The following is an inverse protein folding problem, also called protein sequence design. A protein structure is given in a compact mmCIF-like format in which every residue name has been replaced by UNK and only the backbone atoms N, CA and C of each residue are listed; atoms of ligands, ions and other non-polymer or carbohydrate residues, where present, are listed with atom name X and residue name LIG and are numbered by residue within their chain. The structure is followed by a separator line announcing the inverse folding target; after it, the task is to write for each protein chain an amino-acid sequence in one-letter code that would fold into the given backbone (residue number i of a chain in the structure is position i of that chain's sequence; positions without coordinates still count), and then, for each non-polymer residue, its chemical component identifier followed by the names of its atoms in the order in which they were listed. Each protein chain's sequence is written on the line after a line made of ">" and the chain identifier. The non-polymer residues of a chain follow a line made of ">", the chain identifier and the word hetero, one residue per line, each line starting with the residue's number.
data_IF_378798105461
#
_entry.id   IF_378798105461
#
_cell.length_a   1.000
_cell.length_b   1.000
_cell.length_c   1.000
_cell.angle_alpha   90.00
_cell.angle_beta   90.00
_cell.angle_gamma   90.00
#
_symmetry.space_group_name_H-M   'P 1'
#
loop_
_entity.id
_entity.type
_entity.pdbx_description
1 polymer ?
#
# COMPACT_ATOMS: atom_id res chain seq x y z
N UNK A 1 0.19 -15.92 21.63
CA UNK A 1 -0.19 -14.54 21.78
C UNK A 1 0.16 -14.39 23.56
N UNK A 2 -0.17 -15.11 24.42
CA UNK A 2 0.19 -15.17 25.87
C UNK A 2 1.29 -14.12 26.51
N UNK A 3 2.31 -14.28 25.33
CA UNK A 3 3.44 -14.05 25.67
C UNK A 3 3.43 -12.35 26.10
N UNK A 4 2.80 -11.49 24.80
CA UNK A 4 2.94 -10.07 24.58
C UNK A 4 1.64 -9.48 25.21
N UNK A 5 0.85 -10.48 26.26
CA UNK A 5 -0.09 -10.19 26.53
C UNK A 5 0.34 -9.49 27.69
N UNK A 6 0.30 -8.45 28.64
CA UNK A 6 0.83 -7.90 30.03
C UNK A 6 -0.62 -8.07 31.09
N UNK A 7 -1.59 -8.47 31.00
CA UNK A 7 -3.14 -8.42 31.80
C UNK A 7 -4.46 -8.28 30.50
N UNK A 8 -5.43 -9.17 31.42
CA UNK A 8 -6.66 -8.72 30.59
C UNK A 8 -7.35 -8.25 31.63
N UNK A 9 -8.46 -6.88 31.09
CA UNK A 9 -9.42 -6.79 31.78
C UNK A 9 -10.26 -5.91 31.54
N UNK A 10 -11.46 -7.15 31.60
CA UNK A 10 -12.92 -6.68 31.25
C UNK A 10 -12.82 -7.31 29.76
N UNK A 11 -11.87 -9.14 29.85
CA UNK A 11 -12.01 -9.24 28.30
C UNK A 11 -10.99 -7.72 27.54
N UNK A 12 -10.83 -7.41 27.56
CA UNK A 12 -9.61 -6.61 26.92
C UNK A 12 -8.38 -6.89 27.10
N UNK A 13 -7.38 -7.73 26.00
CA UNK A 13 -6.06 -7.81 26.42
C UNK A 13 -4.97 -6.21 26.34
N UNK A 14 -4.25 -6.31 27.73
CA UNK A 14 -3.12 -5.05 27.78
C UNK A 14 -2.03 -5.71 27.00
N UNK A 15 -1.83 -5.05 26.24
CA UNK A 15 -0.32 -5.20 25.23
C UNK A 15 0.96 -5.27 26.93
N UNK A 16 2.06 -5.79 26.83
CA UNK A 16 2.95 -5.55 26.91
C UNK A 16 4.18 -4.88 26.50
N UNK A 17 4.49 -3.44 27.29
CA UNK A 17 5.00 -2.55 26.48
C UNK A 17 6.48 -2.96 26.36
N UNK A 18 6.90 -3.52 27.24
CA UNK A 18 8.89 -3.43 27.66
C UNK A 18 9.02 -4.42 26.27
N UNK A 19 8.39 -5.71 25.74
CA UNK A 19 8.32 -6.18 24.87
C UNK A 19 7.85 -5.37 23.50
N UNK A 20 7.23 -4.87 23.29
CA UNK A 20 6.66 -3.84 22.71
C UNK A 20 8.01 -3.06 21.92
N UNK A 21 8.95 -2.52 22.73
CA UNK A 21 9.53 -1.30 22.73
C UNK A 21 11.56 -2.11 22.58
N UNK A 22 11.57 -3.57 22.72
CA UNK A 22 12.17 -4.30 22.78
C UNK A 22 12.38 -4.34 21.05
N UNK A 23 11.07 -5.16 20.15
CA UNK A 23 10.94 -5.38 19.01
C UNK A 23 10.81 -4.37 18.13
N UNK A 24 10.12 -3.26 19.09
CA UNK A 24 10.51 -1.79 18.14
C UNK A 24 11.69 -1.58 17.75
N UNK A 25 12.61 -1.43 18.58
CA UNK A 25 14.12 -1.10 18.13
C UNK A 25 14.89 -2.16 17.81
N UNK A 26 14.62 -3.32 17.53
CA UNK A 26 15.62 -4.50 16.60
C UNK A 26 14.55 -4.21 15.48
N UNK A 27 13.70 -4.04 14.95
CA UNK A 27 12.82 -3.47 13.57
C UNK A 27 13.59 -2.26 12.92
N UNK A 28 13.49 -1.38 13.92
CA UNK A 28 14.65 0.03 13.75
C UNK A 28 15.82 -0.21 13.19
N UNK A 29 16.39 -1.50 13.66
CA UNK A 29 18.29 -1.76 13.78
C UNK A 29 18.02 -2.58 12.19
N UNK A 30 16.83 -3.12 12.25
CA UNK A 30 16.84 -4.25 10.63
C UNK A 30 16.62 -3.48 9.34
N UNK A 31 15.52 -2.00 9.76
CA UNK A 31 15.49 -1.29 8.83
C UNK A 31 16.61 -0.33 8.09
N UNK A 32 17.21 -0.11 9.29
CA UNK A 32 18.33 1.03 8.85
C UNK A 32 19.34 0.45 8.06
N UNK A 33 20.10 -1.32 8.44
CA UNK A 33 21.08 -2.18 8.18
C UNK A 33 20.31 -2.36 6.52
N UNK A 34 19.15 -2.77 5.99
CA UNK A 34 18.89 -3.16 5.02
C UNK A 34 18.83 -1.15 4.39
N UNK A 35 18.50 -0.42 4.62
CA UNK A 35 18.41 1.03 4.29
C UNK A 35 19.93 1.15 3.77
N UNK A 36 21.03 0.80 4.51
CA UNK A 36 22.65 1.23 4.74
C UNK A 36 23.10 0.44 2.82
N UNK A 37 22.07 -1.04 2.96
CA UNK A 37 22.62 -1.38 1.67
C UNK A 37 22.17 -0.69 0.48
N UNK A 38 21.32 -0.05 0.62
CA UNK A 38 21.01 0.52 -0.89
C UNK A 38 19.62 0.33 -1.12
N UNK A 39 19.24 -1.00 -0.60
CA UNK A 39 17.78 -1.72 -0.39
C UNK A 39 16.65 -0.80 -0.25
N UNK A 40 15.55 -0.94 -0.98
CA UNK A 40 14.13 -0.22 -0.98
C UNK A 40 13.54 -1.26 -0.18
N UNK A 41 12.63 -0.69 0.53
CA UNK A 41 11.65 -0.48 1.72
C UNK A 41 9.84 -0.68 1.27
N UNK A 42 9.35 -1.47 1.31
CA UNK A 42 8.00 -1.05 0.88
C UNK A 42 7.04 -0.83 1.85
N UNK A 43 6.23 0.17 2.13
CA UNK A 43 5.36 -0.10 3.28
C UNK A 43 4.30 -0.19 2.99
N UNK A 44 3.12 -0.59 3.62
CA UNK A 44 2.11 -1.33 3.69
C UNK A 44 1.32 -1.03 4.81
N UNK A 45 0.34 -0.49 4.79
CA UNK A 45 -0.65 0.24 5.47
C UNK A 45 -2.24 0.35 4.91
N UNK A 46 -2.87 -0.41 4.91
CA UNK A 46 -4.06 -0.51 4.00
C UNK A 46 -5.03 -0.30 5.11
N UNK A 47 -4.89 -0.44 6.33
CA UNK A 47 -5.91 -0.05 8.13
C UNK A 47 -6.08 1.43 8.12
N UNK A 48 -7.42 1.39 7.87
CA UNK A 48 -7.48 3.42 8.04
C UNK A 48 -6.47 3.74 9.11
N UNK A 49 -6.63 3.31 10.00
CA UNK A 49 -5.47 3.60 11.41
C UNK A 49 -4.00 4.19 10.85
N UNK A 50 -3.43 3.31 9.97
CA UNK A 50 -2.81 3.43 9.30
C UNK A 50 -2.28 4.18 8.21
N UNK A 51 -3.30 3.76 6.98
CA UNK A 51 -3.08 4.32 5.72
C UNK A 51 -2.46 6.20 5.22
N UNK A 52 -3.08 7.15 6.51
CA UNK A 52 -2.97 8.40 6.37
C UNK A 52 -1.53 8.24 6.83
N UNK A 53 -0.91 7.94 7.83
CA UNK A 53 0.77 7.93 8.78
C UNK A 53 1.42 7.49 7.39
N UNK A 54 1.73 6.11 7.15
CA UNK A 54 2.43 5.92 6.11
C UNK A 54 2.43 6.40 4.65
N UNK A 55 1.25 6.97 4.03
CA UNK A 55 1.19 7.81 2.77
C UNK A 55 1.56 8.97 3.15
N UNK A 56 1.91 9.95 3.91
CA UNK A 56 2.52 10.84 4.84
C UNK A 56 4.06 10.83 4.88
N UNK A 57 4.55 9.87 5.70
CA UNK A 57 6.17 9.39 6.06
C UNK A 57 6.84 9.28 4.93
N UNK A 58 5.98 7.87 4.04
CA UNK A 58 6.79 7.67 3.38
C UNK A 58 7.13 8.08 1.99
N UNK A 59 5.95 9.39 1.24
CA UNK A 59 5.99 10.29 0.53
C UNK A 59 7.30 11.42 0.87
N UNK A 60 7.45 11.52 2.10
CA UNK A 60 8.91 12.25 2.57
C UNK A 60 9.93 12.28 2.00
N UNK A 61 10.20 10.86 2.30
CA UNK A 61 11.59 9.94 2.54
C UNK A 61 11.53 9.28 0.93
N UNK A 62 10.50 9.45 0.01
CA UNK A 62 10.64 9.02 -1.01
C UNK A 62 10.70 7.39 -1.51
N UNK A 63 10.09 6.48 -0.47
CA UNK A 63 9.65 5.55 -0.40
C UNK A 63 8.41 4.94 -0.74
N UNK A 64 8.14 3.90 -1.60
CA UNK A 64 7.43 3.54 -2.50
C UNK A 64 6.10 2.93 -0.73
N UNK A 65 5.23 2.84 -1.24
CA UNK A 65 4.14 2.91 -0.30
C UNK A 65 2.39 2.29 -0.88
N UNK A 66 2.30 1.30 0.15
CA UNK A 66 0.58 0.99 -0.32
C UNK A 66 -0.57 1.32 0.96
N UNK A 67 -1.29 2.55 0.75
CA UNK A 67 -2.18 2.88 1.86
C UNK A 67 -3.13 2.58 1.85
N UNK A 68 -3.81 1.82 0.25
CA UNK A 68 -5.45 1.46 0.05
C UNK A 68 -5.10 0.45 0.27
N UNK A 69 -6.20 -0.71 -0.91
CA UNK A 69 -6.06 -2.71 -0.68
C UNK A 69 -5.23 -2.73 -1.58
N UNK A 70 -4.40 -3.90 -0.89
CA UNK A 70 -3.23 -4.75 -1.16
C UNK A 70 -4.12 -5.91 -2.72
N UNK A 71 -4.00 -5.40 -3.52
CA UNK A 71 -3.98 -6.69 -4.54
C UNK A 71 -3.55 -7.78 -4.35
N UNK A 72 -4.27 -8.61 -4.63
CA UNK A 72 -4.17 -10.16 -4.54
C UNK A 72 -3.14 -10.33 -5.81
N UNK A 73 -2.05 -11.01 -5.39
CA UNK A 73 -0.98 -11.62 -6.67
C UNK A 73 -0.04 -10.62 -6.80
N UNK A 74 0.11 -9.44 -5.91
CA UNK A 74 1.01 -8.19 -6.03
C UNK A 74 2.73 -8.49 -5.70
N UNK A 75 2.80 -9.83 -5.21
CA UNK A 75 4.19 -10.28 -5.13
C UNK A 75 4.28 -11.56 -6.23
N UNK A 76 3.36 -12.56 -5.95
CA UNK A 76 3.00 -13.75 -6.56
C UNK A 76 2.87 -13.68 -8.41
N UNK A 77 1.79 -13.10 -8.61
CA UNK A 77 1.72 -12.77 -9.84
C UNK A 77 1.61 -11.35 -10.36
N UNK A 78 2.62 -10.53 -10.56
CA UNK A 78 3.10 -9.26 -10.82
C UNK A 78 3.43 -8.59 -12.26
N UNK A 79 2.93 -10.19 -13.38
CA UNK A 79 2.46 -10.05 -14.36
C UNK A 79 1.83 -9.48 -15.19
N UNK A 80 0.12 -10.14 -14.14
CA UNK A 80 -1.23 -9.50 -14.29
C UNK A 80 -1.31 -8.26 -13.69
N UNK A 81 -0.55 -7.59 -12.36
CA UNK A 81 -0.52 -6.45 -11.65
C UNK A 81 0.10 -5.63 -12.58
N UNK A 82 1.15 -5.83 -13.58
CA UNK A 82 1.84 -4.69 -14.20
C UNK A 82 0.60 -4.32 -15.32
N UNK A 83 -0.07 -5.89 -16.06
CA UNK A 83 -1.01 -5.44 -16.93
C UNK A 83 -2.02 -4.74 -16.93
N UNK A 84 -2.32 -4.32 -15.35
CA UNK A 84 -3.65 -3.38 -15.21
C UNK A 84 -2.96 -2.24 -15.10
N UNK A 85 -1.88 -2.20 -14.35
CA UNK A 85 -1.08 -0.97 -14.36
C UNK A 85 -0.98 -0.12 -15.61
N UNK A 86 -0.69 -1.06 -16.77
CA UNK A 86 -0.26 -0.24 -17.90
C UNK A 86 -1.93 -0.05 -18.79
N UNK A 87 -2.87 -1.05 -18.57
CA UNK A 87 -4.01 -0.67 -18.84
C UNK A 87 -4.70 0.91 -18.34
N UNK A 88 -4.44 1.37 -17.17
CA UNK A 88 -4.35 2.54 -16.35
C UNK A 88 -3.99 3.40 -17.35
N UNK A 89 -2.62 3.64 -17.77
CA UNK A 89 -1.73 4.68 -18.40
C UNK A 89 -2.79 5.06 -19.56
N UNK A 90 -2.97 3.60 -20.15
CA UNK A 90 -3.37 3.68 -21.56
C UNK A 90 -4.90 4.45 -21.82
N UNK A 91 -5.43 4.32 -20.46
CA UNK A 91 -6.98 5.14 -20.16
C UNK A 91 -6.56 6.43 -20.00
N UNK A 92 -5.79 6.77 -19.65
CA UNK A 92 -5.30 7.93 -19.04
C UNK A 92 -4.44 9.10 -20.37
N UNK A 93 -4.21 8.05 -20.83
CA UNK A 93 -3.83 8.79 -22.57
C UNK A 93 -5.00 9.35 -23.20
N UNK A 94 -5.72 7.99 -23.42
CA UNK A 94 -6.76 8.35 -24.27
C UNK A 94 -7.82 9.34 -23.64
N UNK A 95 -7.95 9.95 -22.56
CA UNK A 95 -8.99 11.10 -22.05
C UNK A 95 -8.09 12.51 -22.20
N UNK A 96 -6.69 12.25 -22.06
CA UNK A 96 -6.03 13.64 -22.06
C UNK A 96 -5.69 13.69 -22.99
N UNK A 97 -5.39 13.11 -24.04
CA UNK A 97 -5.16 13.35 -25.61
C UNK A 97 -6.80 13.68 -26.61
N UNK A 98 -7.78 13.15 -25.72
CA UNK A 98 -9.16 13.11 -26.51
C UNK A 98 -10.18 12.51 -26.99
N UNK A 99 -9.02 11.44 -27.11
CA UNK A 99 -9.19 10.34 -28.07
C UNK A 99 -11.26 9.60 -27.58
N UNK A 100 -10.99 9.32 -26.33
CA UNK A 100 -11.97 9.53 -25.67
C UNK A 100 -13.32 9.72 -26.21
N UNK A 101 -13.42 11.09 -26.76
CA UNK A 101 -14.33 11.34 -27.46
C UNK A 101 -14.77 10.89 -28.82
N UNK A 102 -13.70 10.50 -29.38
CA UNK A 102 -13.64 10.06 -30.58
C UNK A 102 -14.18 8.83 -30.97
N UNK A 103 -14.61 8.16 -29.43
CA UNK A 103 -15.32 6.21 -29.25
C UNK A 103 -16.65 6.78 -29.52
N UNK A 104 -17.35 5.19 -29.93
CA UNK A 104 -18.72 5.42 -29.97
C UNK A 104 -19.03 5.69 -28.19
N UNK A 105 -20.03 6.19 -28.17
CA UNK A 105 -20.57 6.48 -26.79
C UNK A 105 -20.83 6.03 -25.72
N UNK A 106 -20.97 4.48 -25.98
CA UNK A 106 -21.06 3.30 -25.34
C UNK A 106 -19.37 3.11 -24.52
N UNK A 107 -18.79 2.87 -25.52
CA UNK A 107 -17.09 2.65 -25.13
C UNK A 107 -16.58 3.49 -24.51
N UNK A 108 -16.87 4.66 -24.85
CA UNK A 108 -16.78 6.06 -23.85
C UNK A 108 -17.27 5.47 -22.44
N UNK A 109 -18.82 5.57 -22.00
CA UNK A 109 -18.69 5.38 -20.87
C UNK A 109 -18.07 3.80 -20.30
N UNK A 110 -17.96 2.94 -20.89
CA UNK A 110 -17.42 1.67 -20.10
C UNK A 110 -15.89 1.91 -19.50
N UNK A 111 -15.34 2.64 -20.59
CA UNK A 111 -13.89 3.21 -19.96
C UNK A 111 -14.00 3.97 -18.98
N UNK A 112 -14.46 5.24 -18.87
CA UNK A 112 -14.55 6.12 -17.65
C UNK A 112 -15.26 5.09 -16.39
N UNK A 113 -16.03 4.09 -16.58
CA UNK A 113 -16.44 3.47 -15.49
C UNK A 113 -15.52 2.36 -15.15
N UNK A 114 -14.20 1.69 -16.10
CA UNK A 114 -13.48 1.22 -15.50
C UNK A 114 -12.27 2.28 -14.62
N UNK A 115 -12.23 3.30 -15.30
CA UNK A 115 -10.82 4.25 -14.59
C UNK A 115 -11.69 5.08 -13.19
N UNK A 116 -12.96 5.04 -12.97
CA UNK A 116 -13.43 4.90 -12.09
C UNK A 116 -13.42 3.83 -10.38
N UNK A 117 -12.94 2.84 -10.97
CA UNK A 117 -13.27 1.50 -10.03
C UNK A 117 -11.31 1.62 -9.34
#
# INVERSE_FOLDING_TARGET
>A
MDEYIFDTRKQISIINLEITQEHLSAAASKVEDICSKGNKILFVGTKRSASKTIKEEASQIGLPYVDKRWLGGTLTNWKTIRGSIRRLIDIEEMISSGRIEKLIKKEAVEIKKEYSK
#
